data_IF_505099773205
#
_entry.id   IF_505099773205
#
_cell.length_a   1.000
_cell.length_b   1.000
_cell.length_c   1.000
_cell.angle_alpha   90.00
_cell.angle_beta   90.00
_cell.angle_gamma   90.00
#
_symmetry.space_group_name_H-M   'P 1'
#
loop_
_entity.id
_entity.type
_entity.pdbx_description
1 polymer ?
#
# COMPACT_ATOMS: atom_id res chain seq x y z
N UNK A 1 -22.31 6.80 -11.72
CA UNK A 1 -21.01 7.14 -11.85
C UNK A 1 -19.68 5.64 -11.35
N UNK A 2 -18.96 5.80 -12.37
CA UNK A 2 -18.22 4.71 -11.69
C UNK A 2 -17.05 5.44 -10.70
N UNK A 3 -16.32 4.70 -9.74
CA UNK A 3 -15.26 4.74 -9.22
C UNK A 3 -13.77 4.94 -9.98
N UNK A 4 -13.28 5.71 -9.63
CA UNK A 4 -11.85 6.05 -11.05
C UNK A 4 -11.02 4.79 -10.58
N UNK A 5 -10.38 4.11 -11.34
CA UNK A 5 -9.29 3.43 -11.95
C UNK A 5 -8.43 3.65 -12.23
N UNK A 6 -7.23 3.17 -12.00
CA UNK A 6 -5.65 2.73 -12.42
C UNK A 6 -6.16 2.60 -14.05
N UNK A 7 -6.06 3.49 -14.73
CA UNK A 7 -6.15 3.23 -16.21
C UNK A 7 -4.71 3.34 -16.63
N UNK A 8 -4.12 4.30 -16.61
CA UNK A 8 -2.32 4.48 -17.02
C UNK A 8 -1.30 3.46 -16.46
N UNK A 9 -0.37 2.80 -17.59
CA UNK A 9 -0.50 1.42 -17.61
C UNK A 9 1.06 1.63 -16.46
N UNK A 10 1.98 2.89 -16.42
CA UNK A 10 2.93 3.02 -16.01
C UNK A 10 2.33 3.49 -14.27
N UNK A 11 1.23 3.89 -13.93
CA UNK A 11 0.65 3.78 -12.76
C UNK A 11 0.42 2.16 -12.09
N UNK A 12 0.05 1.89 -12.83
CA UNK A 12 -0.28 0.18 -12.72
C UNK A 12 1.51 -0.38 -12.41
N UNK A 13 2.02 -0.31 -13.38
CA UNK A 13 3.22 -1.26 -13.59
C UNK A 13 4.10 -0.65 -11.81
N UNK A 14 3.57 0.57 -11.94
CA UNK A 14 4.93 0.73 -10.42
C UNK A 14 4.14 0.61 -9.14
N UNK A 15 2.57 0.24 -9.18
CA UNK A 15 1.96 -0.16 -8.11
C UNK A 15 1.97 -1.66 -7.83
N UNK A 16 1.79 -2.48 -9.00
CA UNK A 16 2.36 -3.66 -8.87
C UNK A 16 3.51 -3.74 -8.49
N UNK A 17 4.57 -3.53 -9.09
CA UNK A 17 5.97 -3.73 -8.26
C UNK A 17 6.01 -3.27 -7.12
N UNK A 18 5.59 -2.26 -6.93
CA UNK A 18 5.48 -2.15 -4.87
C UNK A 18 5.15 -3.27 -4.22
N UNK A 19 3.46 -3.36 -4.61
CA UNK A 19 2.99 -4.75 -4.03
C UNK A 19 3.79 -6.00 -4.12
N UNK A 20 3.99 -6.40 -5.21
CA UNK A 20 5.32 -7.66 -5.16
C UNK A 20 6.54 -7.41 -4.16
N UNK A 21 6.88 -6.28 -3.88
CA UNK A 21 7.78 -6.23 -3.35
C UNK A 21 7.48 -6.36 -1.82
N UNK A 22 5.97 -5.81 -1.30
CA UNK A 22 5.53 -5.63 0.00
C UNK A 22 5.31 -7.14 0.17
N UNK A 23 4.60 -8.07 -0.88
CA UNK A 23 4.27 -9.70 -0.61
C UNK A 23 5.71 -9.95 -0.43
N UNK A 24 6.51 -9.77 -0.60
CA UNK A 24 8.01 -10.55 -0.37
C UNK A 24 8.50 -10.04 0.82
N UNK A 25 8.12 -9.25 1.58
CA UNK A 25 8.32 -8.83 2.88
C UNK A 25 7.62 -9.43 3.88
N UNK A 26 6.23 -9.49 3.48
CA UNK A 26 5.57 -10.68 4.09
C UNK A 26 5.76 -11.90 4.45
N UNK A 27 6.69 -12.20 2.94
CA UNK A 27 6.76 -13.90 3.40
C UNK A 27 8.23 -14.03 3.79
N UNK A 28 9.20 -12.68 3.99
CA UNK A 28 10.26 -12.82 4.67
C UNK A 28 9.56 -12.87 6.72
N UNK A 29 8.75 -12.17 6.80
CA UNK A 29 8.12 -12.29 8.45
C UNK A 29 7.69 -13.82 8.55
N UNK A 30 7.04 -14.23 7.60
CA UNK A 30 6.43 -15.82 7.61
C UNK A 30 7.69 -16.43 7.96
N UNK A 31 8.42 -16.69 7.64
CA UNK A 31 9.74 -17.40 7.44
C UNK A 31 10.68 -17.38 8.26
N UNK A 32 10.92 -15.59 9.01
CA UNK A 32 11.37 -15.53 10.23
C UNK A 32 10.71 -16.01 11.51
N UNK A 33 9.12 -16.03 11.41
CA UNK A 33 8.49 -16.84 12.51
C UNK A 33 8.52 -18.34 12.19
N UNK A 34 9.01 -18.92 11.27
CA UNK A 34 9.21 -20.42 11.07
C UNK A 34 10.18 -20.55 11.62
N UNK A 35 11.69 -19.73 11.21
CA UNK A 35 12.92 -20.05 11.49
C UNK A 35 13.29 -19.51 13.73
N UNK A 36 12.56 -19.36 14.03
CA UNK A 36 12.50 -18.78 15.29
C UNK A 36 13.30 -17.51 15.67
N UNK A 37 13.28 -16.45 14.90
CA UNK A 37 13.63 -15.10 14.70
C UNK A 37 13.18 -14.44 16.00
N UNK A 38 13.59 -13.40 16.78
CA UNK A 38 13.54 -13.10 17.76
C UNK A 38 11.74 -11.96 17.78
N UNK A 39 11.08 -12.08 18.71
CA UNK A 39 9.80 -10.93 18.49
C UNK A 39 10.49 -9.78 17.81
N UNK A 40 11.84 -9.30 18.38
CA UNK A 40 11.93 -7.65 17.82
C UNK A 40 12.12 -7.37 16.60
N UNK A 41 13.12 -8.67 16.37
CA UNK A 41 13.21 -8.99 14.55
C UNK A 41 12.21 -8.95 13.82
N UNK A 42 11.33 -9.63 13.92
CA UNK A 42 9.90 -9.90 13.42
C UNK A 42 9.23 -8.55 13.29
N UNK A 43 9.24 -7.40 14.55
CA UNK A 43 8.24 -6.93 14.96
C UNK A 43 9.30 -5.46 13.96
N UNK A 44 10.13 -5.42 13.80
CA UNK A 44 11.03 -4.26 12.86
C UNK A 44 10.83 -4.79 11.43
N UNK A 45 10.62 -5.97 11.11
CA UNK A 45 10.22 -6.43 9.54
C UNK A 45 8.67 -6.07 9.44
N UNK A 46 8.35 -6.20 9.92
CA UNK A 46 6.44 -5.82 10.18
C UNK A 46 6.09 -4.16 9.81
N UNK A 47 7.21 -3.75 10.59
CA UNK A 47 7.26 -1.81 10.79
C UNK A 47 7.37 -1.33 9.10
N UNK A 48 8.51 -2.00 8.63
CA UNK A 48 9.08 -2.06 7.19
C UNK A 48 7.80 -2.20 6.28
N UNK A 49 6.97 -3.22 6.11
CA UNK A 49 5.90 -3.57 6.15
C UNK A 49 5.00 -2.64 5.96
N UNK A 50 4.67 -2.35 7.16
CA UNK A 50 3.47 -1.42 7.19
C UNK A 50 3.79 0.29 6.84
N UNK A 51 5.18 0.12 6.39
CA UNK A 51 5.26 2.01 6.03
C UNK A 51 4.88 2.16 4.36
N UNK A 52 5.76 0.76 4.24
CA UNK A 52 6.00 0.17 2.27
C UNK A 52 4.18 0.36 1.88
N UNK A 53 3.47 -0.64 2.85
CA UNK A 53 1.43 -0.27 2.56
C UNK A 53 0.85 1.33 2.86
N UNK A 54 1.87 1.83 3.70
CA UNK A 54 0.97 3.22 3.87
C UNK A 54 1.32 3.90 2.32
N UNK A 55 2.60 3.40 1.82
CA UNK A 55 2.99 4.47 0.66
C UNK A 55 2.29 3.98 -0.17
N UNK A 56 1.95 2.67 -0.52
CA UNK A 56 1.05 2.19 -1.50
C UNK A 56 -0.14 3.00 -1.32
N UNK A 57 -1.12 3.22 -0.09
CA UNK A 57 -2.22 3.63 0.10
C UNK A 57 -2.53 5.08 -0.33
N UNK A 58 -1.02 5.63 0.12
CA UNK A 58 -1.29 7.11 -0.49
C UNK A 58 -0.77 7.57 -1.88
N UNK A 59 -0.25 6.66 -2.83
CA UNK A 59 -0.29 6.40 -3.86
C UNK A 59 -1.63 5.90 -4.58
N UNK A 60 -2.57 5.48 -4.07
CA UNK A 60 -3.65 5.48 -4.55
C UNK A 60 -4.64 6.67 -4.54
N UNK A 61 -4.41 6.98 -3.11
CA UNK A 61 -4.78 8.60 -3.24
C UNK A 61 -4.32 9.47 -4.26
N UNK A 62 -3.46 9.29 -3.81
CA UNK A 62 -2.86 10.53 -5.67
C UNK A 62 -3.45 10.27 -6.59
N UNK A 63 -3.54 9.01 -7.05
CA UNK A 63 -3.93 8.75 -8.49
C UNK A 63 -5.61 9.11 -8.33
N UNK A 64 -6.39 8.95 -7.15
CA UNK A 64 -7.74 9.42 -6.99
C UNK A 64 -7.84 10.85 -7.35
N UNK A 65 -6.92 11.56 -6.78
CA UNK A 65 -7.00 13.34 -7.06
C UNK A 65 -6.67 13.44 -8.50
N UNK A 66 -5.29 12.86 -8.89
CA UNK A 66 -5.06 13.13 -10.89
C UNK A 66 -6.37 12.89 -11.50
N UNK A 67 -6.87 11.56 -11.12
CA UNK A 67 -7.81 11.22 -12.35
C UNK A 67 -9.38 11.41 -11.61
N UNK A 68 -9.83 12.11 -10.76
CA UNK A 68 -10.78 12.19 -10.55
C UNK A 68 -11.53 14.14 -10.34
N UNK A 69 -12.50 14.61 -10.92
CA UNK A 69 -12.67 15.79 -10.12
C UNK A 69 -13.01 15.82 -9.03
N UNK A 70 -13.59 14.99 -8.65
CA UNK A 70 -13.99 15.28 -7.21
C UNK A 70 -13.17 14.46 -6.32
N UNK A 71 -12.25 14.10 -6.89
CA UNK A 71 -11.39 13.18 -6.14
C UNK A 71 -10.80 13.78 -4.48
N UNK A 72 -10.49 15.20 -4.18
CA UNK A 72 -10.19 15.52 -2.82
C UNK A 72 -11.40 15.12 -2.17
N UNK A 73 -12.72 15.56 -2.34
CA UNK A 73 -13.83 15.50 -1.95
C UNK A 73 -13.66 13.43 -1.34
N UNK A 74 -13.80 12.31 -2.80
CA UNK A 74 -13.47 11.49 -2.35
C UNK A 74 -12.73 10.66 -1.27
N UNK A 75 -11.31 11.46 -1.11
CA UNK A 75 -10.24 11.37 -1.22
C UNK A 75 -10.32 11.93 0.73
N UNK A 76 -11.13 12.90 1.32
CA UNK A 76 -11.67 13.22 2.67
C UNK A 76 -12.21 12.14 3.08
N UNK A 77 -13.72 11.47 2.46
CA UNK A 77 -14.46 10.75 2.84
C UNK A 77 -13.55 9.63 3.21
N UNK A 78 -12.79 8.97 2.07
CA UNK A 78 -11.60 7.95 2.79
C UNK A 78 -10.89 8.04 3.67
N UNK A 79 -10.26 8.72 4.06
CA UNK A 79 -9.20 9.35 4.80
C UNK A 79 -9.95 9.31 6.48
N UNK A 80 -11.74 9.79 6.42
CA UNK A 80 -12.46 9.75 7.54
C UNK A 80 -12.59 8.84 8.15
N UNK A 81 -12.80 7.36 7.31
CA UNK A 81 -13.02 5.90 7.48
C UNK A 81 -12.03 5.24 7.66
N UNK A 82 -10.70 5.14 6.50
CA UNK A 82 -9.65 4.20 6.68
C UNK A 82 -8.81 5.08 7.40
N UNK A 83 -7.97 6.22 7.89
CA UNK A 83 -7.18 6.87 7.72
C UNK A 83 -6.51 7.22 9.12
#
# INVERSE_FOLDING_TARGET
MTDPTMHDTEDKKAMDARLARIEGQVRAVRRMIDEDQTCENIAQQLSAARRALDRAFYEMVSCMIRHEPQGADKVAELLARFG
#
